data_IF_248120188479
#
_entry.id   IF_248120188479
#
_cell.length_a   1.000
_cell.length_b   1.000
_cell.length_c   1.000
_cell.angle_alpha   90.00
_cell.angle_beta   90.00
_cell.angle_gamma   90.00
#
_symmetry.space_group_name_H-M   'P 1'
#
loop_
_entity.id
_entity.type
_entity.pdbx_description
1 polymer ?
#
# COMPACT_ATOMS: atom_id res chain seq x y z
N UNK A 1 -4.59 17.06 -7.00
CA UNK A 1 -5.79 16.35 -6.42
C UNK A 1 -6.64 16.26 -7.41
N UNK A 2 -7.00 15.59 -8.57
CA UNK A 2 -8.00 15.15 -9.16
C UNK A 2 -8.34 13.43 -9.73
N UNK A 3 -7.75 12.56 -8.72
CA UNK A 3 -7.76 11.19 -8.81
C UNK A 3 -8.64 9.92 -7.83
N UNK A 4 -8.19 10.92 -6.51
CA UNK A 4 -9.31 10.28 -5.38
C UNK A 4 -10.56 9.85 -5.58
N UNK A 5 -10.96 10.95 -6.05
CA UNK A 5 -12.89 10.80 -6.42
C UNK A 5 -13.15 9.79 -7.43
N UNK A 6 -12.74 9.70 -8.55
CA UNK A 6 -12.75 8.63 -9.18
C UNK A 6 -12.55 7.17 -8.95
N UNK A 7 -11.41 7.04 -8.42
CA UNK A 7 -11.07 5.08 -7.91
C UNK A 7 -12.39 4.67 -6.73
N UNK A 8 -12.96 5.78 -5.63
CA UNK A 8 -14.00 5.40 -4.84
C UNK A 8 -14.95 4.61 -5.96
N UNK A 9 -15.29 5.46 -6.93
CA UNK A 9 -16.42 5.07 -7.74
C UNK A 9 -16.19 3.66 -8.70
N UNK A 10 -14.88 3.34 -8.98
CA UNK A 10 -14.59 2.29 -9.76
C UNK A 10 -14.73 0.90 -8.93
N UNK A 11 -15.05 1.13 -7.45
CA UNK A 11 -14.80 -0.15 -6.87
C UNK A 11 -16.50 -0.37 -6.24
N UNK A 12 -17.14 0.56 -6.08
CA UNK A 12 -18.47 0.37 -5.49
C UNK A 12 -19.33 -0.87 -6.77
N UNK A 13 -19.56 -1.29 -5.63
CA UNK A 13 -20.41 -2.89 -5.88
C UNK A 13 -19.26 -4.25 -6.33
N UNK A 14 -18.30 -4.02 -6.67
CA UNK A 14 -17.28 -5.64 -6.57
C UNK A 14 -16.59 -5.81 -4.58
N UNK A 15 -16.95 -7.37 -4.91
CA UNK A 15 -16.39 -7.86 -3.55
C UNK A 15 -14.83 -7.51 -3.15
N UNK A 16 -14.63 -6.41 -2.92
CA UNK A 16 -12.94 -5.91 -3.16
C UNK A 16 -12.79 -4.99 -1.59
N UNK A 17 -11.41 -5.41 -1.30
CA UNK A 17 -11.31 -4.51 -0.15
C UNK A 17 -9.75 -3.26 -1.02
N UNK A 18 -10.06 -2.10 -0.38
CA UNK A 18 -8.63 -1.28 -0.19
C UNK A 18 -7.79 -1.53 0.91
N UNK A 19 -6.52 -1.63 0.38
CA UNK A 19 -5.56 -1.38 1.22
C UNK A 19 -4.58 -0.29 0.73
N UNK A 20 -4.40 1.05 1.78
CA UNK A 20 -3.57 2.26 1.11
C UNK A 20 -2.26 2.01 1.56
N UNK A 21 -1.22 1.81 1.05
CA UNK A 21 0.24 1.80 1.61
C UNK A 21 1.04 3.49 1.34
N UNK A 22 0.32 4.66 0.44
CA UNK A 22 0.97 5.67 1.04
C UNK A 22 1.96 6.27 1.98
N UNK A 23 0.77 6.28 2.75
CA UNK A 23 1.55 6.22 4.05
C UNK A 23 2.62 5.63 4.85
N UNK A 24 3.27 4.51 4.30
CA UNK A 24 4.62 4.17 3.89
C UNK A 24 5.40 4.10 3.33
N UNK A 25 4.86 3.95 1.82
CA UNK A 25 5.81 4.43 0.88
C UNK A 25 6.34 5.84 0.34
N UNK A 26 5.39 6.48 0.61
CA UNK A 26 5.36 7.96 0.39
C UNK A 26 4.51 8.92 1.66
N UNK A 27 4.93 9.38 2.56
CA UNK A 27 4.26 9.84 3.60
C UNK A 27 4.34 11.58 3.57
N UNK A 28 5.71 12.30 2.70
CA UNK A 28 5.47 13.28 2.79
C UNK A 28 4.98 13.64 1.20
N UNK A 29 5.05 15.16 1.00
CA UNK A 29 4.66 15.59 -0.71
C UNK A 29 6.15 15.47 -1.12
N UNK A 30 7.24 15.16 -0.98
CA UNK A 30 8.05 14.52 -1.44
C UNK A 30 8.32 12.96 -1.00
N UNK A 31 8.39 11.87 -2.13
CA UNK A 31 8.85 10.63 -1.58
C UNK A 31 10.64 10.59 -1.16
N UNK A 32 10.60 10.02 0.22
CA UNK A 32 11.93 9.99 0.20
C UNK A 32 12.78 8.29 -0.14
N UNK A 33 13.98 8.98 -0.89
CA UNK A 33 14.94 7.76 -1.37
C UNK A 33 15.17 6.65 -0.33
N UNK A 34 15.31 6.91 0.70
CA UNK A 34 15.57 6.14 2.27
C UNK A 34 14.99 6.68 3.17
N UNK A 35 14.32 5.17 3.86
CA UNK A 35 13.24 5.27 5.03
C UNK A 35 14.03 5.58 6.35
N UNK A 36 13.28 5.89 7.54
CA UNK A 36 13.22 6.13 8.70
C UNK A 36 14.33 5.10 9.30
N UNK A 37 14.99 3.77 8.53
CA UNK A 37 16.01 3.23 9.18
C UNK A 37 16.93 3.09 8.04
N UNK A 38 17.16 3.84 6.98
CA UNK A 38 18.23 3.62 6.57
C UNK A 38 18.38 2.93 5.03
N UNK A 39 16.60 2.30 4.65
CA UNK A 39 16.75 1.36 3.30
C UNK A 39 16.08 2.47 2.50
N UNK A 40 17.24 1.89 1.46
CA UNK A 40 16.78 2.51 -0.13
C UNK A 40 15.70 2.18 -0.48
N UNK A 41 14.66 2.77 -0.60
CA UNK A 41 12.67 2.55 -0.94
C UNK A 41 12.99 2.45 -2.19
N UNK A 42 13.28 3.08 -3.08
CA UNK A 42 13.58 2.61 -5.11
C UNK A 42 14.98 2.06 -5.95
N UNK A 43 14.20 1.38 -6.87
CA UNK A 43 15.57 0.70 -7.31
C UNK A 43 15.67 1.89 -8.30
N UNK A 44 13.87 2.80 -9.10
CA UNK A 44 14.10 3.72 -9.91
C UNK A 44 13.40 4.49 -9.68
N UNK A 45 12.55 5.49 -10.46
CA UNK A 45 11.29 6.39 -10.31
C UNK A 45 9.98 5.55 -10.20
N UNK A 46 9.77 4.09 -10.04
CA UNK A 46 8.34 3.22 -9.75
C UNK A 46 8.94 2.53 -8.74
N UNK A 47 9.76 1.31 -9.02
CA UNK A 47 9.54 0.56 -8.64
C UNK A 47 10.30 0.22 -7.23
N UNK A 48 10.22 -0.49 -5.76
CA UNK A 48 10.49 -0.66 -4.82
C UNK A 48 11.89 -1.20 -4.99
N UNK A 49 12.35 -1.65 -3.94
CA UNK A 49 13.70 -2.64 -3.91
C UNK A 49 13.19 -3.76 -2.61
N UNK A 50 13.91 -4.87 -3.03
CA UNK A 50 13.33 -6.06 -2.42
C UNK A 50 13.14 -6.34 -0.97
N UNK A 51 13.95 -5.48 -0.60
CA UNK A 51 14.60 -5.25 0.82
C UNK A 51 13.60 -4.05 1.59
N UNK A 52 13.35 -2.98 0.93
CA UNK A 52 11.81 -2.42 0.76
C UNK A 52 10.48 -2.75 1.66
N UNK A 53 10.37 -3.59 0.43
CA UNK A 53 9.06 -4.20 -0.10
C UNK A 53 8.88 -5.37 1.18
N UNK A 54 10.07 -6.22 1.25
CA UNK A 54 9.90 -7.20 2.96
C UNK A 54 9.85 -6.52 3.92
N UNK A 55 10.08 -5.29 3.96
CA UNK A 55 9.68 -4.43 5.53
C UNK A 55 8.23 -4.14 5.73
N UNK A 56 7.65 -4.17 4.67
CA UNK A 56 6.19 -4.07 4.50
C UNK A 56 5.53 -4.75 5.00
N UNK A 57 5.53 -6.22 5.23
CA UNK A 57 5.23 -7.61 5.44
C UNK A 57 3.96 -6.71 6.58
N UNK A 58 4.66 -6.14 8.11
CA UNK A 58 4.07 -6.46 8.97
C UNK A 58 2.89 -5.17 8.80
N UNK A 59 2.82 -4.26 7.50
CA UNK A 59 1.60 -3.26 7.72
C UNK A 59 0.73 -4.61 6.98
N UNK A 60 1.46 -5.42 6.03
CA UNK A 60 0.08 -6.29 5.23
C UNK A 60 -0.39 -7.66 6.22
N UNK A 61 0.51 -7.96 7.06
CA UNK A 61 -0.33 -9.15 7.85
C UNK A 61 -1.99 -9.02 8.26
N UNK A 62 -1.68 -8.54 9.37
CA UNK A 62 -3.06 -7.67 10.01
C UNK A 62 -4.36 -7.77 9.19
N UNK A 63 -4.14 -6.92 8.09
CA UNK A 63 -5.10 -6.59 7.21
C UNK A 63 -5.52 -7.68 6.34
N UNK A 64 -4.52 -8.54 5.52
CA UNK A 64 -4.66 -9.73 5.08
C UNK A 64 -5.04 -11.58 5.43
N UNK A 65 -4.19 -11.41 6.61
CA UNK A 65 -4.94 -12.03 7.85
C UNK A 65 -6.74 -11.77 8.09
N UNK A 66 -7.03 -10.70 8.39
CA UNK A 66 -8.84 -10.46 8.27
C UNK A 66 -9.18 -10.10 7.33
N UNK A 67 -9.07 -10.43 5.68
CA UNK A 67 -9.40 -11.03 4.71
C UNK A 67 -10.07 -12.05 4.11
N UNK A 68 -8.56 -12.89 4.54
CA UNK A 68 -8.85 -14.25 4.31
C UNK A 68 -9.89 -14.84 5.25
N UNK A 69 -9.45 -14.39 6.59
CA UNK A 69 -10.35 -15.28 7.50
C UNK A 69 -11.69 -14.64 7.42
N UNK A 70 -12.08 -13.38 7.14
CA UNK A 70 -14.06 -13.05 6.91
C UNK A 70 -13.97 -14.23 5.11
N UNK A 71 -14.08 -15.36 5.22
CA UNK A 71 -14.55 -16.22 4.20
C UNK A 71 -15.89 -16.26 3.96
N UNK A 72 -16.63 -15.13 4.12
CA UNK A 72 -18.14 -15.13 4.32
C UNK A 72 -18.02 -13.87 3.12
N UNK A 73 -18.15 -14.29 1.76
CA UNK A 73 -18.50 -13.87 0.58
C UNK A 73 -20.04 -13.88 1.11
N UNK A 74 -20.88 -13.22 1.48
CA UNK A 74 -22.51 -12.70 1.47
C UNK A 74 -22.80 -11.47 0.06
#
# INVERSE_FOLDING_TARGET
MRYEEDEAIALTGLPVRRLDLNDLVCPEVLCPAVDANGLIIYVDNNHLTPTFTLSLWQALDAPITKALRNEGFR
#
